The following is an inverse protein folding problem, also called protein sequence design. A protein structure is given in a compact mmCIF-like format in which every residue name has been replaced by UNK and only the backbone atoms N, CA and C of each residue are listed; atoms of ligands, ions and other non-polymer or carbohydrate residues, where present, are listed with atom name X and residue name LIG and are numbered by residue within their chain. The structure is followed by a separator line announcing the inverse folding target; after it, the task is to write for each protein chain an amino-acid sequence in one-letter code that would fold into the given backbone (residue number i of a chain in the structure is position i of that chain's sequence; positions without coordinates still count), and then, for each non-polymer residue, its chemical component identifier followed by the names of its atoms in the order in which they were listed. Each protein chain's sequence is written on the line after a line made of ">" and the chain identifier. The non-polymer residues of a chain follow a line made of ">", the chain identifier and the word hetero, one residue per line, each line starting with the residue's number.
data_IF_749918310607
#
_entry.id   IF_749918310607
#
_cell.length_a   1.000
_cell.length_b   1.000
_cell.length_c   1.000
_cell.angle_alpha   90.00
_cell.angle_beta   90.00
_cell.angle_gamma   90.00
#
_symmetry.space_group_name_H-M   'P 1'
#
loop_
_entity.id
_entity.type
_entity.pdbx_description
1 polymer ?
#
# COMPACT_ATOMS: atom_id res chain seq x y z
N UNK A 1 1.12 11.35 20.76
CA UNK A 1 0.28 11.44 22.42
C UNK A 1 -1.05 12.19 21.73
N UNK A 2 -2.05 11.56 22.17
CA UNK A 2 -3.68 12.63 21.89
C UNK A 2 -4.15 12.67 23.08
N UNK A 3 -5.02 14.05 23.34
CA UNK A 3 -5.63 14.30 24.14
C UNK A 3 -7.37 14.13 24.66
N UNK A 4 -7.74 13.33 22.81
CA UNK A 4 -9.01 12.99 22.58
C UNK A 4 -8.54 11.21 22.31
N UNK A 5 -9.84 10.54 22.04
CA UNK A 5 -9.48 9.31 22.63
C UNK A 5 -11.06 8.38 22.23
N UNK A 6 -11.57 7.48 21.96
CA UNK A 6 -13.24 6.85 21.16
C UNK A 6 -13.23 5.74 22.36
N UNK A 7 -13.63 5.50 23.03
CA UNK A 7 -14.02 4.86 24.16
C UNK A 7 -15.28 3.86 23.35
N UNK A 8 -15.09 2.49 22.76
CA UNK A 8 -15.32 1.43 22.07
C UNK A 8 -16.79 1.15 22.65
N UNK A 9 -16.26 0.52 23.73
CA UNK A 9 -17.14 -0.04 24.56
C UNK A 9 -18.33 0.19 24.96
N UNK A 10 -18.36 1.91 24.87
CA UNK A 10 -19.85 3.21 25.65
C UNK A 10 -19.65 3.59 24.17
N UNK A 11 -19.38 3.90 22.86
CA UNK A 11 -19.42 4.60 21.68
C UNK A 11 -19.26 6.46 21.68
N UNK A 12 -18.10 6.58 22.88
CA UNK A 12 -18.36 8.18 23.44
C UNK A 12 -16.81 8.33 23.22
N UNK A 13 -16.56 10.07 22.89
CA UNK A 13 -15.53 10.63 23.15
C UNK A 13 -15.05 10.92 24.12
N UNK A 14 -13.64 10.56 24.34
CA UNK A 14 -13.35 11.15 25.95
C UNK A 14 -12.57 11.93 25.25
N UNK A 15 -12.48 13.24 26.32
CA UNK A 15 -11.27 14.78 26.48
C UNK A 15 -10.04 14.15 27.52
N UNK A 16 -9.46 13.97 27.64
CA UNK A 16 -8.11 14.11 28.46
C UNK A 16 -7.54 15.30 29.40
N UNK A 17 -8.52 16.20 28.71
CA UNK A 17 -7.94 17.32 29.37
C UNK A 17 -9.04 17.63 30.38
N UNK A 18 -10.16 17.33 30.74
CA UNK A 18 -11.01 17.24 31.14
C UNK A 18 -11.11 16.43 32.73
N UNK A 19 -11.47 16.61 33.90
CA UNK A 19 -11.67 15.36 34.93
C UNK A 19 -12.63 14.54 35.25
N UNK A 20 -13.55 14.64 34.42
CA UNK A 20 -14.05 13.57 34.27
C UNK A 20 -14.66 13.24 32.74
N UNK A 21 -13.70 13.06 32.28
CA UNK A 21 -13.30 13.05 30.49
C UNK A 21 -14.22 13.41 29.87
N UNK A 22 -14.79 14.87 29.89
CA UNK A 22 -16.15 14.94 29.33
C UNK A 22 -17.41 14.75 29.95
N UNK A 23 -17.21 13.44 30.19
CA UNK A 23 -18.75 12.94 30.66
C UNK A 23 -18.90 12.45 32.14
N UNK A 24 -19.14 13.88 32.62
CA UNK A 24 -19.83 13.97 34.16
C UNK A 24 -20.92 12.67 34.46
N UNK A 25 -21.77 11.68 33.68
CA UNK A 25 -22.47 10.33 33.76
C UNK A 25 -21.75 9.65 34.25
N UNK A 26 -20.47 9.68 33.74
CA UNK A 26 -19.72 8.35 34.46
C UNK A 26 -18.21 9.00 35.35
N UNK A 27 -18.47 9.37 36.23
CA UNK A 27 -17.12 9.88 37.23
C UNK A 27 -16.32 8.94 38.34
N UNK A 28 -16.07 7.98 37.63
CA UNK A 28 -15.43 6.42 37.81
C UNK A 28 -14.71 6.33 36.25
N UNK A 29 -15.05 6.71 34.95
CA UNK A 29 -14.32 6.16 33.83
C UNK A 29 -13.17 6.10 33.55
N UNK A 30 -12.26 6.66 34.00
CA UNK A 30 -10.70 6.56 34.39
C UNK A 30 -10.37 5.74 34.82
N UNK A 31 -10.74 5.83 36.27
CA UNK A 31 -10.25 4.59 36.65
C UNK A 31 -10.80 3.02 36.72
N UNK A 32 -11.45 3.23 36.01
CA UNK A 32 -12.32 1.88 35.33
C UNK A 32 -11.57 1.51 34.06
N UNK A 33 -11.19 2.18 33.35
CA UNK A 33 -10.25 1.93 32.47
C UNK A 33 -8.71 1.79 32.56
N UNK A 34 -8.19 2.39 33.95
CA UNK A 34 -7.26 1.90 34.44
C UNK A 34 -6.99 0.41 35.35
N UNK A 35 -8.30 0.37 35.48
CA UNK A 35 -8.57 -0.89 36.90
C UNK A 35 -8.93 -1.89 36.08
N UNK A 36 -9.50 -2.01 34.65
CA UNK A 36 -9.29 -3.04 33.82
C UNK A 36 -9.24 -2.79 32.33
N UNK A 37 -8.11 -2.35 32.27
CA UNK A 37 -7.48 -1.85 30.29
C UNK A 37 -7.40 -3.13 29.72
N UNK A 38 -8.79 -3.50 28.39
CA UNK A 38 -8.16 -3.90 27.33
C UNK A 38 -7.62 -3.47 26.06
N UNK A 39 -6.85 -3.94 25.63
CA UNK A 39 -6.53 -3.11 24.10
C UNK A 39 -7.35 -2.85 23.38
N UNK A 40 -8.57 -3.18 22.79
CA UNK A 40 -9.69 -2.74 22.41
C UNK A 40 -10.43 -1.71 22.69
N UNK A 41 -10.12 -1.23 24.32
CA UNK A 41 -11.62 -0.46 25.00
C UNK A 41 -11.29 1.25 23.92
N UNK A 42 -9.84 1.66 23.65
CA UNK A 42 -9.86 2.75 23.25
C UNK A 42 -9.09 2.84 21.78
N UNK A 43 -9.22 4.35 21.01
CA UNK A 43 -8.88 4.17 19.64
C UNK A 43 -8.58 5.01 19.28
N UNK A 44 -7.48 5.52 18.24
CA UNK A 44 -7.40 7.02 17.79
C UNK A 44 -8.69 7.95 17.48
N UNK A 45 -9.00 8.89 17.82
CA UNK A 45 -10.10 9.58 17.50
C UNK A 45 -10.06 9.76 15.76
N UNK A 46 -9.21 10.64 15.58
CA UNK A 46 -8.56 10.42 14.05
C UNK A 46 -8.76 9.37 12.89
N UNK A 47 -8.74 8.17 13.80
CA UNK A 47 -8.51 6.73 12.43
C UNK A 47 -9.89 6.17 13.34
N UNK A 48 -11.04 7.03 13.98
CA UNK A 48 -12.24 6.78 13.86
C UNK A 48 -13.19 7.75 13.00
N UNK A 49 -12.79 8.75 13.30
CA UNK A 49 -13.59 9.77 11.87
C UNK A 49 -13.11 9.37 10.71
N UNK A 50 -12.04 9.21 10.64
CA UNK A 50 -11.31 8.70 8.86
C UNK A 50 -12.08 7.26 8.18
N UNK A 51 -12.90 7.20 7.86
CA UNK A 51 -13.74 6.35 6.90
C UNK A 51 -12.34 5.66 6.15
N UNK A 52 -11.15 4.89 6.47
CA UNK A 52 -10.53 4.17 5.88
C UNK A 52 -9.24 5.00 6.39
N UNK A 53 -8.73 5.18 7.77
CA UNK A 53 -7.84 5.59 8.40
C UNK A 53 -7.49 4.51 9.34
N UNK A 54 -6.02 3.90 8.99
CA UNK A 54 -5.51 2.56 9.92
C UNK A 54 -4.54 3.14 11.18
N UNK A 55 -5.55 2.88 12.80
CA UNK A 55 -4.97 3.23 13.66
C UNK A 55 -3.26 2.28 13.73
N UNK A 56 -2.48 2.79 14.55
CA UNK A 56 -1.23 2.46 14.14
C UNK A 56 -1.03 1.56 15.11
N UNK A 57 -1.98 1.61 15.98
CA UNK A 57 -1.98 0.41 17.70
C UNK A 57 -3.02 0.95 18.68
N UNK A 58 -3.07 -0.12 19.44
CA UNK A 58 -4.17 0.09 20.21
C UNK A 58 -4.00 1.35 21.26
N UNK A 59 -4.86 1.46 21.53
CA UNK A 59 -4.83 3.70 22.65
C UNK A 59 -4.65 2.59 24.20
N UNK A 60 -3.65 3.17 24.89
CA UNK A 60 -3.73 3.08 26.59
C UNK A 60 -4.00 4.26 26.72
N UNK A 61 -4.41 4.70 27.89
CA UNK A 61 -4.31 5.73 28.88
C UNK A 61 -3.29 5.71 29.71
N UNK A 62 -2.48 6.99 29.63
CA UNK A 62 -0.76 6.89 31.13
C UNK A 62 -0.94 8.10 31.68
N UNK A 63 -0.86 8.21 32.85
CA UNK A 63 -0.24 9.55 33.71
C UNK A 63 1.04 9.59 33.29
N UNK A 64 1.49 11.27 32.63
CA UNK A 64 2.47 11.72 32.90
C UNK A 64 2.11 13.32 33.44
N UNK A 65 3.47 12.97 34.23
CA UNK A 65 3.22 14.50 35.46
C UNK A 65 1.78 14.90 36.35
N UNK A 66 1.17 13.53 36.56
CA UNK A 66 -0.47 13.40 37.04
C UNK A 66 -1.56 13.44 36.03
N UNK A 67 -1.51 14.26 34.86
CA UNK A 67 -2.76 14.03 33.81
C UNK A 67 -2.52 12.64 33.16
N UNK A 68 -3.87 12.31 32.53
CA UNK A 68 -3.90 11.43 31.45
C UNK A 68 -3.38 12.00 30.06
N UNK A 69 -2.72 10.91 29.76
CA UNK A 69 -2.72 11.00 28.28
C UNK A 69 -2.65 10.02 27.21
N UNK A 70 -3.41 9.69 26.20
CA UNK A 70 -3.56 9.17 25.55
C UNK A 70 -2.00 8.47 24.36
N UNK A 71 -1.75 7.36 24.34
CA UNK A 71 -0.86 7.26 23.74
C UNK A 71 -1.14 5.27 23.06
N UNK A 72 -0.67 5.21 21.90
CA UNK A 72 -0.13 3.86 21.32
C UNK A 72 0.75 2.94 22.24
N UNK A 73 0.03 2.18 22.65
CA UNK A 73 0.80 1.24 23.12
C UNK A 73 1.93 0.61 22.19
N UNK A 74 2.95 0.52 22.47
CA UNK A 74 4.56 0.17 22.53
C UNK A 74 4.63 -1.41 21.71
N UNK A 75 4.29 -1.74 20.49
CA UNK A 75 4.58 -3.11 20.04
C UNK A 75 5.26 -4.23 20.47
N UNK A 76 4.55 -5.25 21.41
CA UNK A 76 5.67 -6.07 22.48
C UNK A 76 5.51 -5.75 23.52
N UNK A 77 5.30 -5.09 24.27
CA UNK A 77 5.05 -4.99 25.83
C UNK A 77 3.73 -5.68 27.03
N UNK A 78 2.74 -6.63 26.28
CA UNK A 78 2.30 -7.36 27.18
C UNK A 78 2.30 -9.13 26.33
N UNK A 79 3.23 -9.96 27.36
CA UNK A 79 2.93 -11.04 26.97
C UNK A 79 1.31 -11.14 27.72
N UNK A 80 0.71 -11.84 26.23
CA UNK A 80 -0.61 -12.96 26.45
C UNK A 80 -0.10 -14.10 27.58
N UNK A 81 -0.46 -14.13 28.37
CA UNK A 81 -0.31 -15.12 29.57
C UNK A 81 -0.82 -16.69 28.57
N UNK A 82 0.19 -17.57 28.60
CA UNK A 82 0.19 -19.25 28.54
C UNK A 82 -0.95 -19.75 28.69
N UNK A 83 -1.12 -20.83 27.92
CA UNK A 83 -1.72 -21.90 27.33
C UNK A 83 -2.12 -21.53 25.68
N UNK A 84 -2.43 -22.17 24.79
CA UNK A 84 -2.85 -22.07 23.56
C UNK A 84 -4.32 -20.93 23.69
N UNK A 85 -3.56 -19.33 22.93
CA UNK A 85 -4.80 -18.67 23.68
C UNK A 85 -6.01 -19.15 23.10
N UNK A 86 -7.60 -18.68 24.56
CA UNK A 86 -8.49 -18.62 23.94
C UNK A 86 -8.93 -18.61 22.63
N UNK A 87 -8.45 -17.27 21.74
CA UNK A 87 -8.01 -16.20 20.14
C UNK A 87 -7.94 -17.66 19.49
N UNK A 88 -6.41 -18.23 19.65
CA UNK A 88 -5.98 -19.14 18.70
C UNK A 88 -6.95 -20.34 18.61
N UNK A 89 -7.60 -20.72 19.66
CA UNK A 89 -8.54 -21.95 19.53
C UNK A 89 -9.60 -21.26 18.44
N UNK A 90 -10.32 -20.05 19.14
CA UNK A 90 -11.20 -19.16 18.30
C UNK A 90 -11.64 -19.08 16.80
N UNK A 91 -10.28 -18.72 16.47
CA UNK A 91 -9.56 -18.78 15.13
C UNK A 91 -9.96 -20.17 14.15
N UNK A 92 -9.49 -21.18 14.97
CA UNK A 92 -9.01 -22.44 13.84
C UNK A 92 -10.30 -22.77 14.46
N UNK A 93 -11.44 -22.67 15.01
CA UNK A 93 -12.82 -23.23 14.78
C UNK A 93 -13.50 -22.14 13.97
N UNK A 94 -13.32 -21.12 14.26
CA UNK A 94 -13.74 -20.23 13.22
C UNK A 94 -13.61 -21.47 11.63
N UNK A 95 -12.27 -20.64 11.43
CA UNK A 95 -12.25 -21.15 10.15
C UNK A 95 -12.54 -22.70 9.49
N UNK A 96 -12.39 -23.40 10.48
CA UNK A 96 -13.04 -24.99 9.87
C UNK A 96 -14.81 -24.51 10.38
N UNK A 97 -15.24 -23.85 10.82
CA UNK A 97 -16.98 -23.73 10.79
C UNK A 97 -17.33 -23.34 9.21
N UNK A 98 -16.63 -22.07 9.22
CA UNK A 98 -16.05 -21.78 7.68
C UNK A 98 -16.34 -22.37 6.39
N UNK A 99 -14.88 -23.02 6.34
CA UNK A 99 -14.94 -23.99 5.49
C UNK A 99 -15.55 -24.99 5.09
N UNK A 100 -15.88 -25.53 6.60
CA UNK A 100 -17.16 -26.44 6.30
C UNK A 100 -18.74 -26.19 6.06
N UNK A 101 -18.78 -25.32 6.61
CA UNK A 101 -20.41 -24.51 6.17
C UNK A 101 -20.40 -23.98 4.14
N UNK A 102 -19.10 -24.00 3.89
CA UNK A 102 -18.89 -23.41 2.57
C UNK A 102 -18.73 -25.48 1.32
N UNK A 103 -18.87 -25.81 2.63
CA UNK A 103 -18.67 -27.10 1.82
C UNK A 103 -17.23 -28.26 1.83
N UNK A 104 -16.15 -27.38 2.27
CA UNK A 104 -15.07 -27.90 2.20
C UNK A 104 -14.61 -29.18 3.30
N UNK A 105 -13.57 -29.82 2.76
CA UNK A 105 -13.40 -30.67 3.84
C UNK A 105 -12.02 -30.47 4.56
N UNK A 106 -12.72 -30.53 5.74
CA UNK A 106 -11.60 -29.86 7.22
C UNK A 106 -11.13 -30.61 7.81
N UNK A 107 -9.62 -30.74 7.91
CA UNK A 107 -8.89 -31.76 8.91
C UNK A 107 -8.23 -30.95 10.21
N UNK A 108 -8.52 -30.89 11.51
CA UNK A 108 -7.96 -30.16 12.72
C UNK A 108 -6.84 -31.01 13.17
N UNK A 109 -5.72 -30.97 13.87
CA UNK A 109 -5.03 -31.77 14.61
C UNK A 109 -6.08 -32.06 15.86
N UNK A 110 -6.28 -33.25 15.99
CA UNK A 110 -6.79 -33.82 17.59
C UNK A 110 -5.31 -33.82 18.51
N UNK A 111 -6.05 -33.22 19.58
CA UNK A 111 -5.23 -32.82 20.82
C UNK A 111 -4.52 -31.60 21.25
N UNK A 112 -4.39 -31.06 22.29
CA UNK A 112 -3.47 -29.90 22.56
C UNK A 112 -2.05 -29.56 22.74
N UNK A 113 -1.87 -30.21 21.82
CA UNK A 113 0.10 -30.21 21.42
C UNK A 113 -0.31 -30.15 19.76
N UNK A 114 -0.05 -29.77 18.94
CA UNK A 114 -0.15 -30.04 17.62
C UNK A 114 1.74 -30.26 17.53
N UNK A 115 1.53 -31.77 16.88
CA UNK A 115 2.90 -32.17 16.33
C UNK A 115 3.56 -31.13 15.49
N UNK A 116 5.35 -31.72 15.78
CA UNK A 116 5.93 -30.37 15.31
C UNK A 116 5.55 -30.90 13.80
N UNK A 117 5.30 -29.33 13.02
CA UNK A 117 5.63 -28.99 11.52
C UNK A 117 3.75 -29.40 11.38
N UNK A 118 2.64 -29.48 12.13
CA UNK A 118 1.38 -29.82 11.90
C UNK A 118 0.65 -28.71 11.23
N UNK A 119 0.18 -28.15 10.31
CA UNK A 119 -0.98 -27.26 10.74
C UNK A 119 -2.08 -26.78 11.21
N UNK A 120 -2.53 -25.87 12.30
CA UNK A 120 -2.96 -25.19 12.39
C UNK A 120 -5.07 -25.95 12.30
N UNK A 121 -4.90 -25.69 11.15
CA UNK A 121 -6.67 -26.35 10.09
C UNK A 121 -5.80 -26.78 8.91
N UNK A 122 -6.38 -27.50 8.22
CA UNK A 122 -6.37 -28.06 6.92
C UNK A 122 -7.34 -28.21 5.67
N UNK A 123 -7.77 -27.55 4.99
CA UNK A 123 -8.95 -27.02 3.87
C UNK A 123 -8.74 -28.00 2.74
N UNK A 124 -9.49 -28.97 2.22
CA UNK A 124 -9.27 -29.63 0.45
C UNK A 124 -10.55 -28.36 0.19
N UNK A 125 -10.19 -27.32 -0.78
CA UNK A 125 -11.06 -26.61 -1.28
C UNK A 125 -11.25 -27.54 -2.11
N UNK A 126 -11.67 -26.43 -3.99
CA UNK A 126 -12.02 -26.52 -5.12
C UNK A 126 -10.90 -26.83 -6.03
N UNK A 127 -11.28 -27.62 -6.88
CA UNK A 127 -10.03 -28.07 -7.81
C UNK A 127 -8.68 -28.68 -7.02
N UNK A 128 -8.88 -29.66 -6.15
CA UNK A 128 -8.16 -30.28 -5.16
C UNK A 128 -7.17 -29.87 -4.38
N UNK A 129 -7.85 -28.20 -4.41
CA UNK A 129 -6.27 -27.28 -3.46
C UNK A 129 -6.58 -27.45 -2.51
N UNK A 130 -5.28 -27.78 -1.57
CA UNK A 130 -5.12 -28.22 -0.09
C UNK A 130 -4.51 -26.76 0.47
N UNK A 131 -5.18 -26.41 1.50
CA UNK A 131 -4.64 -25.35 2.41
C UNK A 131 -4.48 -25.63 3.76
N UNK A 132 -2.88 -25.21 4.25
CA UNK A 132 -2.63 -25.37 5.14
C UNK A 132 -2.71 -23.62 6.49
N UNK A 133 -3.74 -23.73 7.23
CA UNK A 133 -3.90 -22.50 8.14
C UNK A 133 -3.11 -22.69 9.11
N UNK A 134 -1.89 -21.34 9.27
CA UNK A 134 -1.28 -21.43 10.56
C UNK A 134 -1.42 -20.02 11.38
N UNK A 135 -2.28 -20.14 12.56
CA UNK A 135 -2.38 -19.57 13.70
C UNK A 135 -1.16 -18.65 14.34
N UNK A 136 -0.99 -17.29 14.27
CA UNK A 136 -0.02 -17.19 14.98
C UNK A 136 -0.07 -15.75 15.69
N UNK A 137 -0.19 -16.12 16.49
CA UNK A 137 -0.93 -14.43 18.02
C UNK A 137 0.18 -14.28 18.37
N UNK A 138 1.31 -15.28 18.76
CA UNK A 138 2.41 -14.97 19.46
C UNK A 138 4.18 -14.98 18.50
N UNK A 139 4.81 -14.00 19.41
CA UNK A 139 5.89 -14.03 18.62
C UNK A 139 6.53 -15.50 18.00
N UNK A 140 7.52 -15.19 17.21
CA UNK A 140 7.67 -16.95 16.39
C UNK A 140 9.13 -16.25 15.80
N UNK A 141 10.10 -17.67 15.74
CA UNK A 141 11.72 -17.23 15.22
C UNK A 141 11.18 -17.61 13.89
N UNK A 142 12.17 -16.87 13.16
CA UNK A 142 12.05 -16.52 11.39
C UNK A 142 12.59 -18.47 10.65
N UNK A 143 13.53 -18.96 11.33
CA UNK A 143 13.70 -20.82 11.15
C UNK A 143 12.25 -21.52 11.10
N UNK A 144 11.48 -21.41 12.39
CA UNK A 144 10.13 -21.97 12.39
C UNK A 144 9.07 -21.82 11.51
N UNK A 145 8.80 -20.30 11.01
CA UNK A 145 8.26 -20.50 9.98
C UNK A 145 8.83 -20.78 8.70
N UNK A 146 9.63 -20.95 8.60
CA UNK A 146 10.41 -21.18 6.91
C UNK A 146 9.91 -22.43 7.28
N UNK A 147 10.48 -23.51 8.28
CA UNK A 147 10.66 -24.78 8.49
C UNK A 147 8.94 -25.51 7.84
N UNK A 148 7.87 -24.70 9.14
CA UNK A 148 6.81 -24.96 8.83
C UNK A 148 6.30 -24.89 7.58
N UNK A 149 6.34 -23.96 6.84
CA UNK A 149 6.04 -23.48 5.48
C UNK A 149 6.30 -24.26 4.73
N UNK A 150 7.80 -25.05 4.37
CA UNK A 150 8.19 -26.08 4.01
C UNK A 150 7.81 -26.96 4.02
N UNK A 151 7.53 -27.78 5.30
CA UNK A 151 6.80 -28.79 5.76
C UNK A 151 5.14 -29.28 5.14
N UNK A 152 4.37 -27.76 5.20
CA UNK A 152 3.29 -28.05 4.52
C UNK A 152 3.36 -27.90 2.89
N UNK A 153 4.63 -27.31 2.24
CA UNK A 153 4.22 -27.12 1.15
C UNK A 153 4.69 -28.97 0.10
N UNK A 154 5.77 -29.19 0.68
CA UNK A 154 6.23 -30.54 0.41
C UNK A 154 5.29 -32.01 1.04
N UNK A 155 4.40 -31.55 1.77
CA UNK A 155 2.53 -32.40 2.10
C UNK A 155 1.94 -31.90 1.08
N UNK A 156 2.09 -31.35 -0.23
CA UNK A 156 1.09 -30.62 -1.54
C UNK A 156 0.10 -29.49 -0.30
N UNK A 157 0.52 -29.05 0.72
CA UNK A 157 -0.44 -27.80 0.91
C UNK A 157 0.08 -26.55 0.89
N UNK A 158 -0.91 -25.83 0.46
CA UNK A 158 -0.60 -23.95 0.31
C UNK A 158 -0.47 -23.16 1.42
N UNK A 159 0.38 -22.99 2.17
CA UNK A 159 0.22 -22.41 3.58
C UNK A 159 -0.19 -20.81 3.57
N UNK A 160 -1.04 -20.67 4.83
CA UNK A 160 -1.61 -19.24 4.95
C UNK A 160 -1.24 -19.32 6.61
N UNK A 161 -0.60 -18.04 6.74
CA UNK A 161 -0.43 -17.88 8.19
C UNK A 161 -1.09 -16.52 8.90
N UNK A 162 -2.08 -16.81 9.14
CA UNK A 162 -3.19 -15.91 9.91
C UNK A 162 -2.48 -15.23 11.37
N UNK A 163 -1.81 -14.17 11.27
CA UNK A 163 -1.49 -13.06 11.91
C UNK A 163 -2.19 -12.03 12.57
N UNK A 164 -2.00 -11.02 14.14
CA UNK A 164 -2.46 -10.49 14.52
C UNK A 164 -1.61 -8.67 14.67
N UNK A 165 -0.21 -8.58 14.05
CA UNK A 165 0.64 -7.86 14.54
C UNK A 165 1.46 -7.65 12.75
N UNK A 166 1.13 -6.40 12.32
CA UNK A 166 2.15 -5.96 10.99
C UNK A 166 3.53 -5.80 11.32
N UNK A 167 4.52 -6.19 12.08
CA UNK A 167 5.30 -7.13 12.09
C UNK A 167 5.76 -8.59 12.48
N UNK A 168 4.87 -9.28 12.50
CA UNK A 168 4.89 -10.78 12.74
C UNK A 168 6.18 -11.39 11.59
N UNK A 169 6.63 -12.25 12.03
CA UNK A 169 7.66 -13.00 11.04
C UNK A 169 7.09 -13.30 10.19
N UNK A 170 6.07 -14.09 10.09
CA UNK A 170 5.70 -14.42 8.76
C UNK A 170 5.42 -13.97 7.60
N UNK A 171 5.14 -12.18 7.72
CA UNK A 171 4.89 -11.46 6.43
C UNK A 171 5.77 -11.06 5.19
N UNK A 172 7.25 -12.00 5.77
CA UNK A 172 7.93 -11.62 4.90
C UNK A 172 8.72 -12.91 4.00
N UNK A 173 8.29 -14.25 4.44
CA UNK A 173 8.42 -15.84 4.90
C UNK A 173 7.57 -16.39 4.32
N UNK A 174 5.89 -16.10 4.47
CA UNK A 174 4.89 -17.06 4.17
C UNK A 174 4.19 -16.46 3.67
N UNK A 175 3.09 -16.80 2.52
CA UNK A 175 2.00 -16.69 2.50
C UNK A 175 0.98 -16.28 3.77
N UNK A 176 0.45 -14.72 3.69
CA UNK A 176 -0.38 -14.61 5.26
C UNK A 176 -1.38 -13.67 5.13
N UNK A 177 -2.64 -13.42 5.85
CA UNK A 177 -2.71 -12.72 6.40
C UNK A 177 -2.83 -12.23 7.55
N UNK A 178 -3.46 -10.50 7.27
CA UNK A 178 -3.39 -9.71 9.22
C UNK A 178 -4.66 -9.30 9.82
N UNK A 179 -5.46 -9.96 10.74
CA UNK A 179 -6.66 -9.85 11.67
C UNK A 179 -5.86 -8.31 12.62
N UNK A 180 -6.96 -7.49 13.59
CA UNK A 180 -6.73 -7.04 14.10
C UNK A 180 -7.32 -7.74 15.69
N UNK A 181 -7.75 -8.43 15.48
CA UNK A 181 -8.83 -9.07 16.71
C UNK A 181 -7.75 -9.21 17.78
N UNK A 182 -8.31 -9.42 19.05
CA UNK A 182 -7.80 -9.50 20.52
C UNK A 182 -8.46 -9.93 21.23
N UNK A 183 -9.81 -10.26 21.26
CA UNK A 183 -10.55 -11.16 21.99
C UNK A 183 -10.81 -12.31 21.49
N UNK A 184 -11.12 -13.47 21.71
CA UNK A 184 -11.49 -14.69 21.39
C UNK A 184 -13.17 -14.63 21.21
N UNK A 185 -14.23 -13.58 22.38
CA UNK A 185 -15.24 -13.60 22.01
C UNK A 185 -15.81 -12.35 20.96
N UNK A 186 -14.79 -11.71 20.05
CA UNK A 186 -15.01 -11.24 19.05
C UNK A 186 -14.54 -12.45 17.77
N UNK A 187 -14.45 -13.51 17.98
CA UNK A 187 -14.65 -13.97 16.64
C UNK A 187 -15.50 -14.98 16.21
N UNK A 188 -16.67 -14.73 17.27
CA UNK A 188 -18.01 -15.27 16.74
C UNK A 188 -18.45 -13.86 15.95
N UNK A 189 -18.10 -12.50 15.45
CA UNK A 189 -18.46 -11.44 15.10
C UNK A 189 -17.97 -11.33 13.61
N UNK A 190 -18.63 -11.67 12.56
CA UNK A 190 -17.92 -10.96 11.03
C UNK A 190 -17.26 -9.65 11.47
N UNK A 191 -18.29 -8.93 11.86
CA UNK A 191 -17.31 -7.20 11.81
C UNK A 191 -15.91 -7.11 12.52
N UNK A 192 -15.86 -8.39 13.64
CA UNK A 192 -15.03 -7.72 14.07
C UNK A 192 -13.52 -8.75 13.64
N UNK A 193 -13.54 -9.33 12.16
CA UNK A 193 -12.68 -10.13 11.50
C UNK A 193 -12.36 -9.52 10.41
N UNK A 194 -12.27 -8.00 10.15
CA UNK A 194 -11.69 -7.44 8.57
C UNK A 194 -10.15 -7.84 8.59
N UNK A 195 -10.38 -7.72 7.42
CA UNK A 195 -8.47 -8.43 6.53
C UNK A 195 -8.04 -6.96 6.97
N UNK A 196 -6.51 -6.77 7.71
CA UNK A 196 -6.09 -5.47 7.49
C UNK A 196 -4.63 -5.89 6.26
N UNK A 197 -4.15 -6.91 6.26
CA UNK A 197 -2.80 -7.08 5.01
C UNK A 197 -3.33 -8.75 4.63
N UNK A 198 -2.27 -8.80 4.06
CA UNK A 198 -1.82 -9.76 3.30
C UNK A 198 -2.43 -10.20 1.67
N UNK A 199 -3.94 -9.56 1.81
CA UNK A 199 -4.36 -9.37 0.61
C UNK A 199 -4.30 -8.17 -0.85
N UNK A 200 -3.68 -8.09 -2.15
CA UNK A 200 -3.55 -7.07 -3.02
C UNK A 200 -4.13 -7.85 -3.87
N UNK A 201 -4.30 -6.12 -4.44
CA UNK A 201 -4.64 -6.13 -6.12
C UNK A 201 -3.57 -5.35 -7.35
N UNK A 202 -3.64 -6.23 -8.45
CA UNK A 202 -2.89 -5.07 -9.27
C UNK A 202 -3.44 -4.22 -9.75
N UNK A 203 -2.72 -2.83 -9.70
CA UNK A 203 -2.72 -1.86 -10.31
C UNK A 203 -1.92 -1.14 -10.83
N UNK A 204 -2.02 -1.57 -12.12
CA UNK A 204 -1.36 -0.74 -13.52
C UNK A 204 -1.71 0.60 -13.78
N UNK A 205 -0.85 1.12 -13.44
CA UNK A 205 -0.70 2.93 -13.83
C UNK A 205 -0.11 2.93 -15.38
N UNK A 206 -0.97 3.85 -16.09
CA UNK A 206 0.58 4.54 -16.64
C UNK A 206 1.27 5.98 -16.35
N UNK A 207 2.30 5.74 -16.72
CA UNK A 207 3.49 6.39 -16.79
C UNK A 207 3.55 7.58 -17.09
N UNK A 208 2.40 8.42 -16.55
CA UNK A 208 2.35 9.80 -17.50
C UNK A 208 1.90 11.06 -17.05
N UNK A 209 1.65 12.30 -17.49
CA UNK A 209 2.24 13.83 -16.17
C UNK A 209 0.53 14.03 -15.70
N UNK A 210 0.06 13.10 -16.37
CA UNK A 210 -1.51 12.68 -15.23
C UNK A 210 -1.52 12.35 -13.62
N UNK A 211 -0.47 10.86 -14.06
CA UNK A 211 -0.06 10.40 -12.91
C UNK A 211 0.85 11.08 -12.16
N UNK A 212 0.47 11.06 -10.94
CA UNK A 212 1.08 12.01 -9.79
C UNK A 212 2.25 11.00 -9.25
N UNK A 213 2.68 9.89 -9.35
CA UNK A 213 3.31 9.39 -8.98
C UNK A 213 4.83 9.56 -9.63
N UNK A 214 5.79 9.61 -8.96
CA UNK A 214 7.15 9.83 -9.94
C UNK A 214 7.44 8.03 -10.20
N UNK A 215 8.23 8.49 -11.64
CA UNK A 215 8.46 7.38 -12.56
C UNK A 215 9.30 6.72 -11.86
N UNK A 216 9.29 5.23 -11.45
CA UNK A 216 9.87 4.30 -11.19
C UNK A 216 11.47 4.25 -11.47
N UNK A 217 11.11 3.85 -12.90
CA UNK A 217 12.23 4.05 -13.94
C UNK A 217 13.48 5.13 -13.66
N UNK A 218 12.81 6.44 -13.87
CA UNK A 218 13.40 7.38 -14.23
C UNK A 218 13.69 8.33 -13.14
N UNK A 219 12.90 8.04 -12.02
CA UNK A 219 13.07 9.15 -11.19
C UNK A 219 12.08 10.49 -11.41
N UNK A 220 12.76 11.39 -11.87
CA UNK A 220 12.39 12.65 -12.87
C UNK A 220 12.12 12.28 -14.37
N UNK A 221 10.78 13.10 -14.68
CA UNK A 221 10.26 12.49 -16.18
C UNK A 221 9.07 11.48 -15.73
N UNK A 222 8.75 11.17 -17.38
CA UNK A 222 7.70 9.92 -17.10
C UNK A 222 8.29 9.28 -18.72
N UNK A 223 8.08 7.46 -18.59
CA UNK A 223 8.58 7.12 -19.56
C UNK A 223 7.50 6.51 -20.47
N UNK A 224 6.16 6.68 -20.39
CA UNK A 224 5.36 6.12 -20.90
C UNK A 224 4.48 5.27 -20.91
N UNK A 225 5.27 4.24 -19.88
CA UNK A 225 4.69 3.07 -20.29
C UNK A 225 3.86 2.84 -18.55
N UNK A 226 3.20 1.16 -18.81
CA UNK A 226 2.56 1.06 -17.84
C UNK A 226 3.47 0.10 -16.24
N UNK A 227 3.25 0.97 -14.90
CA UNK A 227 3.68 0.42 -13.72
C UNK A 227 3.36 -0.40 -13.16
N UNK A 228 3.52 -0.98 -12.08
CA UNK A 228 2.92 -2.05 -11.74
C UNK A 228 2.86 -1.58 -9.77
N UNK A 229 2.31 -1.64 -9.49
CA UNK A 229 1.37 -1.80 -7.50
C UNK A 229 0.33 -2.46 -8.02
N UNK A 230 0.91 -3.35 -6.47
CA UNK A 230 0.44 -3.77 -5.25
C UNK A 230 -0.12 -3.42 -4.44
N UNK A 231 -1.70 -2.99 -4.66
CA UNK A 231 -2.70 -2.17 -3.61
C UNK A 231 -3.62 -3.12 -2.67
N UNK A 232 -3.51 -2.68 -1.35
CA UNK A 232 -4.02 -3.22 -0.58
C UNK A 232 -5.32 -3.61 -0.69
N UNK A 233 -5.76 -4.52 -0.62
CA UNK A 233 -7.57 -4.85 -0.97
C UNK A 233 -8.04 -4.79 0.58
N UNK A 234 -9.32 -3.33 0.32
CA UNK A 234 -10.23 -3.26 1.54
C UNK A 234 -11.22 -4.29 1.40
N UNK A 235 -12.26 -3.86 3.06
CA UNK A 235 -13.56 -4.15 2.92
C UNK A 235 -14.16 -6.07 2.94
N UNK A 236 -12.16 -6.65 3.05
CA UNK A 236 -12.75 -8.26 2.98
C UNK A 236 -12.57 -8.57 4.68
N UNK A 237 -13.53 -9.73 4.85
CA UNK A 237 -13.63 -10.16 5.72
C UNK A 237 -12.47 -11.38 6.34
N UNK A 238 -12.19 -11.93 7.63
CA UNK A 238 -11.61 -13.09 7.35
C UNK A 238 -12.52 -14.37 6.64
N UNK A 239 -13.70 -14.76 6.81
CA UNK A 239 -14.41 -15.61 5.90
C UNK A 239 -14.55 -15.62 4.63
N UNK A 240 -14.05 -14.43 4.04
CA UNK A 240 -13.87 -14.03 2.41
C UNK A 240 -12.81 -14.57 2.38
N UNK A 241 -11.61 -14.33 3.00
CA UNK A 241 -10.35 -15.38 2.73
C UNK A 241 -10.17 -16.37 2.85
N UNK A 242 -10.98 -17.29 3.67
CA UNK A 242 -11.00 -18.48 3.83
C UNK A 242 -11.96 -19.64 2.49
N UNK A 243 -13.12 -18.49 2.31
CA UNK A 243 -13.77 -19.02 1.11
C UNK A 243 -12.83 -18.68 0.04
N UNK A 244 -12.14 -17.79 -0.29
CA UNK A 244 -12.12 -16.94 -1.60
C UNK A 244 -10.44 -17.91 -2.13
N UNK A 245 -10.16 -18.52 -0.83
CA UNK A 245 -8.29 -19.04 -0.62
C UNK A 245 -8.84 -20.44 -0.99
N UNK A 246 -10.16 -20.94 -0.80
CA UNK A 246 -10.43 -22.33 -0.83
C UNK A 246 -11.07 -22.46 -2.28
N UNK A 247 -11.67 -21.58 -2.89
CA UNK A 247 -12.07 -21.52 -4.18
C UNK A 247 -11.32 -21.66 -5.09
N UNK A 248 -9.93 -20.78 -5.09
CA UNK A 248 -9.05 -20.26 -5.60
C UNK A 248 -9.08 -18.88 -6.15
N UNK A 249 -10.39 -18.21 -6.11
CA UNK A 249 -10.34 -17.42 -6.50
C UNK A 249 -8.94 -15.90 -5.81
N UNK A 250 -8.45 -16.65 -4.85
CA UNK A 250 -7.13 -15.59 -4.08
C UNK A 250 -6.21 -17.23 -4.36
N UNK A 251 -4.88 -16.43 -4.81
CA UNK A 251 -3.99 -17.74 -5.33
C UNK A 251 -2.49 -16.96 -4.55
N UNK A 252 -1.57 -17.51 -4.05
CA UNK A 252 -0.42 -17.03 -3.41
C UNK A 252 0.20 -16.57 -4.70
N UNK A 253 1.30 -15.09 -4.31
CA UNK A 253 1.97 -14.89 -5.01
C UNK A 253 3.26 -14.38 -3.82
N UNK A 254 4.23 -14.79 -4.79
CA UNK A 254 6.47 -14.51 -4.07
C UNK A 254 6.78 -13.32 -5.02
N UNK A 255 6.99 -12.30 -4.40
CA UNK A 255 7.83 -11.20 -5.03
C UNK A 255 9.07 -11.05 -4.34
N UNK A 256 10.26 -11.21 -5.07
CA UNK A 256 11.63 -11.04 -3.83
C UNK A 256 11.98 -9.74 -3.98
N UNK A 257 12.48 -9.23 -3.07
CA UNK A 257 13.22 -7.92 -2.48
C UNK A 257 14.81 -7.91 -3.51
N UNK A 258 14.92 -6.95 -4.29
CA UNK A 258 16.04 -6.63 -4.93
C UNK A 258 17.48 -6.64 -4.66
N UNK A 259 17.40 -6.34 -3.17
CA UNK A 259 18.71 -6.35 -2.01
C UNK A 259 18.22 -7.35 -0.84
N UNK A 260 17.37 -8.44 -0.36
CA UNK A 260 16.58 -9.36 0.23
C UNK A 260 17.22 -10.55 0.11
N UNK A 261 17.42 -11.52 1.19
CA UNK A 261 16.93 -12.79 1.08
C UNK A 261 15.78 -13.02 1.66
N UNK A 262 14.86 -12.58 1.26
CA UNK A 262 13.12 -12.63 1.80
C UNK A 262 12.61 -11.73 0.57
N UNK A 263 11.14 -12.25 0.36
CA UNK A 263 10.77 -11.39 -0.20
C UNK A 263 8.75 -10.74 -0.16
N UNK A 264 8.44 -10.42 -0.74
CA UNK A 264 7.16 -10.27 -0.50
C UNK A 264 6.13 -11.03 -0.35
N UNK A 265 5.19 -11.87 0.11
CA UNK A 265 3.83 -12.85 -0.27
C UNK A 265 3.03 -12.31 0.61
N UNK A 266 2.09 -12.27 -0.75
CA UNK A 266 0.60 -11.81 -0.66
C UNK A 266 -0.40 -13.16 -1.16
N UNK A 267 -1.44 -12.56 -0.94
CA UNK A 267 -2.80 -13.44 -1.67
C UNK A 267 -3.52 -12.34 -3.06
N UNK A 268 -3.54 -12.62 -4.45
CA UNK A 268 -3.73 -12.02 -5.30
C UNK A 268 -5.22 -12.89 -6.14
N UNK A 269 -5.26 -12.15 -7.02
CA UNK A 269 -6.37 -12.87 -8.01
C UNK A 269 -5.64 -13.72 -8.76
N UNK A 270 -6.37 -15.10 -9.31
CA UNK A 270 -5.58 -15.54 -10.57
C UNK A 270 -5.23 -14.43 -11.86
N UNK A 271 -6.17 -13.59 -11.79
CA UNK A 271 -5.95 -12.73 -13.05
C UNK A 271 -5.05 -11.85 -12.94
N UNK A 272 -5.03 -11.17 -11.76
CA UNK A 272 -3.97 -10.24 -11.51
C UNK A 272 -2.05 -10.83 -11.49
N UNK A 273 -2.45 -12.62 -10.86
CA UNK A 273 -1.25 -12.88 -10.95
C UNK A 273 -0.81 -13.16 -12.81
N UNK A 274 -1.69 -13.43 -13.54
CA UNK A 274 -1.08 -14.10 -14.65
C UNK A 274 -1.07 -12.52 -14.81
N UNK A 275 -1.44 -11.67 -15.45
CA UNK A 275 -1.34 -10.49 -15.69
C UNK A 275 0.33 -10.25 -15.23
N UNK A 276 0.58 -9.99 -14.39
CA UNK A 276 2.01 -9.82 -13.12
C UNK A 276 3.05 -10.70 -13.47
N UNK A 277 2.97 -11.59 -13.87
CA UNK A 277 3.83 -12.93 -13.97
C UNK A 277 3.81 -12.66 -15.90
N UNK A 278 2.91 -12.30 -16.62
CA UNK A 278 3.09 -12.65 -18.10
C UNK A 278 3.49 -13.49 -19.32
N UNK A 279 2.70 -14.69 -18.06
CA UNK A 279 3.65 -15.95 -18.56
C UNK A 279 5.16 -16.28 -17.84
N UNK A 280 6.02 -15.41 -17.11
CA UNK A 280 7.05 -16.10 -16.48
C UNK A 280 6.62 -17.10 -15.45
N UNK A 281 7.60 -17.85 -15.32
CA UNK A 281 7.49 -18.42 -13.87
C UNK A 281 7.65 -17.67 -12.97
N UNK A 282 6.67 -17.85 -11.62
CA UNK A 282 6.68 -17.38 -10.25
C UNK A 282 8.59 -17.62 -9.27
N UNK A 283 8.78 -16.41 -9.24
CA UNK A 283 10.27 -17.01 -8.47
C UNK A 283 9.77 -18.01 -7.54
N UNK A 284 11.04 -18.91 -6.96
CA UNK A 284 11.11 -19.95 -5.89
C UNK A 284 11.50 -18.64 -4.36
N UNK A 285 10.44 -19.11 -3.59
CA UNK A 285 10.91 -18.37 -2.49
C UNK A 285 11.82 -18.59 -1.53
N UNK A 286 12.70 -20.37 -1.83
CA UNK A 286 13.63 -20.85 -1.31
C UNK A 286 15.36 -20.76 -2.36
N UNK A 287 14.70 -20.33 -3.81
CA UNK A 287 15.78 -20.11 -4.46
C UNK A 287 16.89 -19.17 -4.27
N UNK A 288 18.13 -19.26 -5.11
CA UNK A 288 19.01 -17.86 -4.62
C UNK A 288 18.67 -16.62 -5.85
N UNK A 289 18.19 -15.35 -4.95
CA UNK A 289 18.48 -14.50 -5.26
C UNK A 289 18.36 -14.39 -6.92
N UNK A 290 17.67 -14.19 -8.01
CA UNK A 290 18.29 -13.85 -9.34
C UNK A 290 18.53 -12.14 -9.24
N UNK A 291 19.46 -12.21 -9.80
CA UNK A 291 20.10 -10.89 -9.66
C UNK A 291 19.99 -10.80 -10.91
N UNK A 292 18.85 -9.35 -11.08
CA UNK A 292 18.88 -8.57 -12.48
C UNK A 292 20.24 -8.39 -13.00
N UNK A 293 20.39 -8.74 -14.45
CA UNK A 293 21.75 -8.48 -15.64
C UNK A 293 22.53 -7.33 -15.01
N UNK A 294 23.21 -7.41 -15.35
CA UNK A 294 24.61 -6.50 -15.10
C UNK A 294 24.32 -4.84 -15.25
N UNK A 295 24.21 -3.56 -14.70
CA UNK A 295 24.90 -2.62 -14.38
C UNK A 295 26.22 -2.34 -13.52
N UNK A 296 27.28 -2.50 -14.72
CA UNK A 296 28.36 -2.00 -13.37
C UNK A 296 28.57 -1.08 -13.09
N UNK A 297 29.52 -1.35 -11.48
CA UNK A 297 30.06 -0.57 -11.14
C UNK A 297 30.11 -0.42 -9.73
N UNK A 298 30.65 -1.13 -8.20
CA UNK A 298 31.49 -0.39 -7.51
C UNK A 298 31.62 -1.45 -6.87
N UNK A 299 33.71 -1.68 -6.41
CA UNK A 299 34.52 -2.19 -5.58
C UNK A 299 33.97 -1.99 -4.86
N UNK A 300 33.94 -3.70 -3.84
CA UNK A 300 35.30 -4.36 -3.04
C UNK A 300 34.81 -3.90 -1.70
N UNK A 301 34.66 -4.90 -0.67
CA UNK A 301 35.41 -5.50 0.57
C UNK A 301 34.90 -6.96 0.92
N UNK A 302 35.28 -7.85 1.12
CA UNK A 302 35.25 -9.14 1.69
C UNK A 302 34.92 -9.41 3.33
N UNK A 303 34.38 -10.16 3.96
CA UNK A 303 34.68 -11.35 4.87
C UNK A 303 35.28 -10.56 6.50
N UNK A 304 34.39 -10.81 7.35
CA UNK A 304 34.41 -12.20 8.23
C UNK A 304 33.43 -12.56 8.67
N UNK A 305 33.76 -13.80 8.97
CA UNK A 305 32.29 -14.93 9.91
C UNK A 305 32.19 -14.36 11.45
N UNK A 306 31.33 -14.55 11.80
CA UNK A 306 30.84 -14.10 13.36
C UNK A 306 29.42 -15.08 13.75
N UNK A 307 29.24 -15.73 14.85
CA UNK A 307 28.39 -16.79 14.92
C UNK A 307 27.53 -16.28 15.56
N UNK A 308 26.25 -17.04 15.36
CA UNK A 308 24.81 -17.08 15.76
C UNK A 308 24.75 -16.64 17.26
N UNK A 309 24.11 -15.99 17.45
CA UNK A 309 23.58 -15.32 18.94
C UNK A 309 22.08 -14.46 18.38
N UNK A 310 21.18 -14.88 19.17
CA UNK A 310 19.84 -14.56 19.22
C UNK A 310 18.99 -13.08 18.96
N UNK A 311 18.04 -13.46 18.37
CA UNK A 311 16.99 -12.53 18.43
C UNK A 311 17.19 -11.04 18.87
N UNK A 312 17.62 -9.90 18.53
CA UNK A 312 17.12 -8.56 18.89
C UNK A 312 17.29 -7.50 17.56
N UNK A 313 16.27 -7.09 17.05
CA UNK A 313 16.72 -5.61 16.32
C UNK A 313 16.24 -5.46 14.53
N UNK A 314 15.51 -6.71 14.28
CA UNK A 314 14.14 -6.18 13.13
C UNK A 314 13.06 -5.46 13.21
N UNK A 315 12.67 -4.90 14.50
CA UNK A 315 11.49 -4.34 14.59
C UNK A 315 11.03 -2.93 14.73
N UNK A 316 12.08 -2.31 13.88
CA UNK A 316 11.98 -0.47 14.64
C UNK A 316 10.86 -0.10 13.43
N UNK A 317 10.37 -0.87 12.08
CA UNK A 317 9.26 -0.56 11.60
C UNK A 317 8.30 -1.25 11.01
N UNK A 318 7.21 -0.90 11.19
CA UNK A 318 5.48 -2.02 10.64
C UNK A 318 6.49 -2.57 9.35
N UNK A 319 6.19 -3.51 8.87
CA UNK A 319 6.69 -4.63 7.72
C UNK A 319 5.73 -4.41 6.93
N UNK A 320 4.30 -4.42 7.58
CA UNK A 320 3.13 -4.26 7.14
C UNK A 320 2.35 -2.73 7.01
N UNK A 321 2.57 -1.57 6.48
CA UNK A 321 2.27 -0.56 6.65
C UNK A 321 0.62 0.02 5.80
N UNK A 322 0.44 -0.89 5.14
CA UNK A 322 -0.60 -0.69 4.29
C UNK A 322 -0.29 -0.22 3.45
N UNK A 323 0.60 0.45 2.75
CA UNK A 323 1.54 0.87 1.55
C UNK A 323 1.36 -0.21 0.42
N UNK A 324 0.70 0.84 -1.07
CA UNK A 324 1.33 -0.22 -2.15
C UNK A 324 2.66 -0.62 -2.30
N UNK A 325 2.96 -1.69 -2.78
CA UNK A 325 4.27 -2.57 -3.29
C UNK A 325 4.67 -2.12 -4.52
N UNK A 326 5.34 -1.24 -4.87
CA UNK A 326 5.96 -1.16 -5.54
C UNK A 326 7.10 -1.99 -6.65
N UNK A 327 6.34 -2.80 -7.34
CA UNK A 327 6.80 -3.64 -8.28
C UNK A 327 6.89 -3.21 -9.83
N UNK A 328 7.12 -2.33 -9.83
CA UNK A 328 7.22 -1.92 -11.39
C UNK A 328 8.21 -1.97 -11.94
N UNK A 329 9.52 -2.59 -10.98
CA UNK A 329 10.84 -3.01 -11.39
C UNK A 329 10.99 -4.34 -12.28
N UNK A 330 9.56 -4.88 -11.82
CA UNK A 330 9.58 -6.37 -12.84
C UNK A 330 8.46 -6.22 -13.76
N UNK A 331 7.45 -5.22 -13.76
CA UNK A 331 6.56 -5.11 -14.70
C UNK A 331 6.88 -3.65 -15.51
N UNK A 332 7.10 -3.21 -16.75
CA UNK A 332 6.70 -2.35 -17.50
C UNK A 332 6.55 -2.76 -18.47
N UNK A 333 5.87 -2.27 -19.01
CA UNK A 333 5.03 -2.28 -20.74
C UNK A 333 6.06 -1.14 -21.36
N UNK A 334 6.90 -1.17 -21.99
CA UNK A 334 7.26 0.38 -22.83
C UNK A 334 6.73 1.24 -23.30
N UNK A 335 6.59 1.82 -23.21
CA UNK A 335 5.99 3.58 -23.34
C UNK A 335 5.98 3.59 -25.09
N UNK A 336 4.59 4.11 -25.35
CA UNK A 336 3.90 4.87 -26.17
C UNK A 336 5.61 5.64 -27.24
N UNK A 337 6.21 5.58 -28.57
CA UNK A 337 7.09 5.81 -29.32
C UNK A 337 7.56 7.39 -28.68
N UNK A 338 5.82 8.09 -28.58
CA UNK A 338 6.49 9.33 -28.42
C UNK A 338 7.04 10.17 -27.20
N UNK A 339 7.77 9.11 -26.33
CA UNK A 339 7.98 9.42 -24.88
C UNK A 339 9.62 9.14 -25.23
N UNK A 340 9.94 8.01 -26.57
CA UNK A 340 11.45 7.82 -26.66
C UNK A 340 11.72 8.35 -27.58
N UNK A 341 11.08 8.96 -28.79
CA UNK A 341 11.27 9.52 -29.81
C UNK A 341 11.88 11.26 -29.69
N UNK A 342 13.23 11.47 -29.80
CA UNK A 342 13.65 12.71 -30.02
C UNK A 342 12.58 13.64 -30.74
N UNK A 343 12.49 14.87 -30.81
CA UNK A 343 12.02 15.98 -31.57
C UNK A 343 13.15 16.92 -32.14
N UNK A 344 13.37 17.44 -33.52
CA UNK A 344 14.31 17.97 -34.20
C UNK A 344 13.52 19.57 -34.19
N UNK A 345 14.09 20.45 -33.60
CA UNK A 345 13.63 21.87 -34.13
C UNK A 345 14.79 22.91 -34.34
N UNK A 346 14.86 23.28 -35.30
CA UNK A 346 16.47 24.40 -34.98
C UNK A 346 17.63 23.59 -34.84
N UNK A 347 18.39 24.12 -33.75
CA UNK A 347 19.62 23.29 -33.16
C UNK A 347 18.67 22.68 -32.09
N UNK A 348 17.78 22.91 -31.47
CA UNK A 348 17.55 21.71 -30.64
C UNK A 348 17.40 20.16 -30.80
N UNK A 349 17.78 19.16 -29.69
CA UNK A 349 17.27 18.07 -29.87
C UNK A 349 16.33 17.85 -28.82
N UNK A 350 15.17 17.58 -29.00
CA UNK A 350 14.21 17.72 -27.33
C UNK A 350 13.89 16.18 -27.36
N UNK A 351 13.71 16.00 -25.75
CA UNK A 351 13.29 14.91 -25.71
C UNK A 351 11.85 14.43 -25.69
N UNK A 352 11.18 13.56 -26.14
CA UNK A 352 10.29 13.42 -26.46
C UNK A 352 9.25 13.18 -25.57
N UNK A 353 9.65 13.09 -24.44
CA UNK A 353 8.56 12.79 -23.01
C UNK A 353 8.34 14.05 -22.60
N UNK A 354 9.23 15.31 -22.81
CA UNK A 354 9.53 16.42 -22.45
C UNK A 354 8.04 17.07 -23.62
N UNK A 355 8.08 16.57 -24.85
CA UNK A 355 7.37 17.22 -25.72
C UNK A 355 5.74 17.01 -25.79
N UNK A 356 5.76 15.33 -24.79
CA UNK A 356 4.78 14.55 -24.39
C UNK A 356 4.14 15.57 -23.07
N UNK A 357 5.23 16.46 -22.33
CA UNK A 357 4.57 16.99 -21.04
C UNK A 357 3.93 18.26 -21.86
N UNK A 358 4.58 18.80 -22.33
CA UNK A 358 3.94 20.18 -23.00
C UNK A 358 2.46 19.61 -23.68
N UNK A 359 2.15 18.84 -24.58
CA UNK A 359 1.04 18.47 -25.14
C UNK A 359 -0.14 18.30 -23.92
N UNK A 360 0.52 17.64 -22.86
CA UNK A 360 -0.35 16.90 -21.67
C UNK A 360 -0.87 18.31 -21.07
N UNK A 361 0.10 19.17 -20.53
CA UNK A 361 0.02 20.95 -20.44
C UNK A 361 -1.04 21.36 -20.71
N UNK A 362 -1.14 21.51 -22.46
CA UNK A 362 -1.87 22.50 -23.38
C UNK A 362 -3.54 21.60 -23.27
N UNK A 363 -3.50 20.36 -23.50
CA UNK A 363 -4.70 19.96 -22.98
C UNK A 363 -5.22 19.86 -21.47
N UNK A 364 -4.46 20.14 -20.40
CA UNK A 364 -4.88 20.42 -19.16
C UNK A 364 -5.45 22.09 -19.02
N UNK A 365 -4.71 23.21 -19.66
CA UNK A 365 -5.11 24.72 -19.84
C UNK A 365 -6.28 24.34 -20.70
N UNK A 366 -6.71 23.44 -22.19
CA UNK A 366 -8.17 23.59 -22.51
C UNK A 366 -8.74 23.37 -21.76
N UNK A 367 -8.66 22.10 -20.96
CA UNK A 367 -9.98 21.55 -19.67
C UNK A 367 -10.18 23.12 -18.86
N UNK A 368 -9.26 23.20 -18.22
CA UNK A 368 -9.21 24.49 -17.51
C UNK A 368 -9.95 25.62 -17.76
N UNK A 369 -9.87 26.10 -19.19
CA UNK A 369 -10.98 27.39 -19.64
C UNK A 369 -11.93 26.60 -20.31
N UNK A 370 -12.04 25.29 -20.69
CA UNK A 370 -13.67 25.07 -20.71
C UNK A 370 -14.27 25.13 -19.45
N UNK A 371 -14.08 24.71 -18.23
CA UNK A 371 -14.78 24.81 -17.09
C UNK A 371 -14.75 26.12 -16.93
N UNK A 372 -14.05 27.32 -16.70
CA UNK A 372 -14.28 28.55 -16.48
C UNK A 372 -15.06 29.24 -17.93
N UNK A 373 -15.33 28.49 -18.91
CA UNK A 373 -16.32 29.32 -19.79
C UNK A 373 -17.52 28.71 -19.48
N UNK A 374 -17.84 27.50 -18.86
CA UNK A 374 -19.40 27.11 -18.28
C UNK A 374 -19.93 27.68 -17.03
N UNK A 375 -18.91 28.79 -15.97
CA UNK A 375 -19.26 29.32 -14.68
C UNK A 375 -20.10 30.69 -15.52
N UNK A 376 -20.82 31.04 -13.97
CA UNK A 376 -21.54 32.06 -14.84
C UNK A 376 -20.43 33.09 -14.54
N UNK A 377 -21.06 34.49 -15.79
CA UNK A 377 -19.76 35.64 -16.12
C UNK A 377 -19.67 36.24 -14.82
N UNK A 378 -18.88 36.96 -14.41
CA UNK A 378 -18.07 37.68 -13.34
C UNK A 378 -19.53 38.79 -13.44
N UNK A 379 -19.85 39.45 -14.31
CA UNK A 379 -21.12 40.60 -13.78
C UNK A 379 -22.24 39.89 -13.37
N UNK A 380 -22.95 38.45 -13.65
CA UNK A 380 -23.55 38.24 -13.22
C UNK A 380 -23.59 37.77 -11.93
N UNK A 381 -22.43 37.65 -11.44
CA UNK A 381 -22.55 37.26 -9.98
C UNK A 381 -22.16 38.33 -9.29
N UNK A 382 -21.31 39.77 -10.00
CA UNK A 382 -21.56 40.82 -9.62
C UNK A 382 -22.96 41.41 -9.24
N UNK A 383 -24.05 41.06 -9.79
CA UNK A 383 -25.38 41.34 -10.33
C UNK A 383 -26.15 40.87 -9.08
N UNK A 384 -25.35 39.82 -8.72
CA UNK A 384 -26.47 38.90 -8.05
C UNK A 384 -27.63 38.03 -8.55
N UNK A 385 -27.29 37.66 -10.24
CA UNK A 385 -28.26 37.36 -11.08
C UNK A 385 -27.89 35.41 -10.84
N UNK A 386 -26.45 34.95 -10.58
CA UNK A 386 -25.84 33.43 -10.50
C UNK A 386 -24.76 33.95 -9.05
N UNK A 387 -25.27 32.25 -8.59
CA UNK A 387 -23.92 32.01 -7.95
C UNK A 387 -22.86 30.73 -8.38
N UNK A 388 -22.00 31.00 -7.76
CA UNK A 388 -20.87 29.34 -7.90
C UNK A 388 -21.01 28.73 -7.23
N UNK A 389 -21.49 27.43 -7.17
CA UNK A 389 -21.67 26.20 -6.38
C UNK A 389 -20.31 25.89 -5.90
N UNK A 390 -20.07 25.31 -4.70
CA UNK A 390 -18.73 24.74 -4.01
C UNK A 390 -18.46 23.67 -4.83
N UNK A 391 -19.40 23.46 -5.73
CA UNK A 391 -18.50 21.42 -6.62
C UNK A 391 -17.97 22.56 -7.72
N UNK A 392 -18.42 23.10 -8.29
CA UNK A 392 -18.03 23.82 -9.51
C UNK A 392 -16.66 25.09 -8.85
N UNK A 393 -16.70 25.10 -7.85
CA UNK A 393 -14.96 26.29 -7.34
C UNK A 393 -14.21 25.08 -7.38
N UNK A 394 -14.48 23.98 -6.77
CA UNK A 394 -13.86 23.01 -6.50
C UNK A 394 -12.98 22.10 -7.56
N UNK A 395 -13.81 21.55 -8.54
CA UNK A 395 -13.53 21.35 -10.12
C UNK A 395 -12.88 22.62 -10.71
N UNK A 396 -12.77 23.97 -10.54
CA UNK A 396 -11.74 24.82 -11.32
C UNK A 396 -10.54 24.80 -10.43
N UNK A 397 -10.15 24.66 -9.18
CA UNK A 397 -9.28 24.77 -8.67
C UNK A 397 -8.29 23.28 -8.40
N UNK A 398 -9.06 22.06 -8.62
CA UNK A 398 -8.40 21.01 -9.40
C UNK A 398 -7.63 21.38 -10.60
N UNK A 399 -8.13 21.92 -11.44
CA UNK A 399 -8.00 21.96 -13.36
C UNK A 399 -6.64 22.94 -13.03
N UNK A 400 -6.38 23.98 -12.26
CA UNK A 400 -5.91 25.10 -12.16
C UNK A 400 -4.57 24.30 -11.32
N UNK A 401 -4.97 23.32 -10.12
CA UNK A 401 -3.98 22.72 -9.41
C UNK A 401 -2.81 21.79 -10.33
N UNK A 402 -3.72 20.81 -11.10
CA UNK A 402 -3.06 20.24 -12.04
C UNK A 402 -2.12 20.52 -13.06
N UNK A 403 -3.22 22.20 -13.56
CA UNK A 403 -1.45 22.69 -15.01
C UNK A 403 -0.65 23.09 -13.86
N UNK A 404 -0.55 23.71 -12.53
CA UNK A 404 0.33 24.05 -11.90
C UNK A 404 1.46 23.08 -11.60
N UNK A 405 0.78 21.89 -10.92
CA UNK A 405 1.85 20.82 -11.38
C UNK A 405 2.55 19.87 -12.62
N UNK A 406 1.78 19.99 -13.33
CA UNK A 406 2.38 19.75 -15.05
C UNK A 406 3.40 20.73 -15.23
N UNK A 407 3.71 22.06 -15.27
CA UNK A 407 4.17 22.82 -15.25
C UNK A 407 5.62 23.08 -14.41
N UNK A 408 5.13 22.79 -13.29
CA UNK A 408 6.36 22.57 -12.08
C UNK A 408 7.27 21.38 -12.83
N UNK A 409 6.66 20.31 -12.60
CA UNK A 409 7.18 19.35 -13.50
C UNK A 409 7.90 19.04 -15.02
N UNK A 410 7.35 19.80 -15.70
CA UNK A 410 8.03 20.70 -17.14
C UNK A 410 8.79 21.18 -17.16
N UNK A 411 9.05 21.79 -15.75
CA UNK A 411 10.11 22.85 -15.91
C UNK A 411 11.18 22.41 -15.12
N UNK A 412 11.38 21.42 -14.10
CA UNK A 412 12.03 20.71 -13.52
C UNK A 412 13.33 19.91 -13.98
N UNK A 413 12.71 19.49 -15.66
CA UNK A 413 12.97 18.53 -16.45
C UNK A 413 14.58 18.67 -16.84
N UNK A 414 15.79 17.68 -16.92
CA UNK A 414 17.24 17.85 -16.54
C UNK A 414 17.50 18.29 -18.17
N UNK A 415 16.54 18.06 -19.41
CA UNK A 415 17.00 18.88 -20.34
C UNK A 415 17.59 20.35 -20.66
N UNK A 416 16.43 20.90 -19.50
CA UNK A 416 16.85 22.55 -19.45
C UNK A 416 18.02 22.90 -18.89
N UNK A 417 19.03 22.34 -18.13
CA UNK A 417 20.05 22.38 -17.92
C UNK A 417 21.65 22.37 -19.34
N UNK A 418 20.94 21.58 -20.48
CA UNK A 418 22.17 21.98 -21.52
C UNK A 418 20.91 22.05 -22.55
N UNK A 419 20.19 23.36 -22.75
CA UNK A 419 19.66 23.96 -23.79
C UNK A 419 19.97 24.82 -24.01
N UNK A 420 20.96 25.50 -23.59
CA UNK A 420 21.57 26.56 -23.93
C UNK A 420 20.79 27.98 -23.24
N UNK A 421 19.98 28.51 -24.93
CA UNK A 421 19.25 29.50 -24.95
C UNK A 421 17.93 28.87 -24.11
N UNK A 422 17.56 29.08 -22.59
CA UNK A 422 16.51 28.98 -22.66
C UNK A 422 14.92 29.45 -23.13
N UNK A 423 14.88 30.44 -23.56
CA UNK A 423 13.88 31.20 -24.70
C UNK A 423 13.72 30.39 -25.74
N UNK A 424 14.68 30.31 -26.43
CA UNK A 424 14.07 29.80 -27.91
C UNK A 424 13.94 28.01 -27.52
N UNK A 425 14.76 27.83 -26.59
CA UNK A 425 14.21 26.31 -26.52
C UNK A 425 12.92 25.98 -25.82
N UNK A 426 12.16 27.03 -25.36
CA UNK A 426 10.60 26.66 -24.98
C UNK A 426 10.25 27.16 -26.32
N UNK A 427 9.91 28.01 -26.62
CA UNK A 427 9.68 28.09 -28.65
C UNK A 427 9.61 26.84 -29.37
N UNK A 428 11.01 26.12 -29.47
CA UNK A 428 11.15 24.87 -29.89
C UNK A 428 10.23 24.14 -29.35
N UNK A 429 10.18 23.59 -28.37
CA UNK A 429 9.40 22.88 -27.51
C UNK A 429 7.55 23.05 -27.93
N UNK A 430 7.34 24.25 -27.76
CA UNK A 430 6.25 24.58 -27.86
C UNK A 430 5.95 24.40 -29.35
N UNK A 431 6.55 24.73 -30.33
CA UNK A 431 6.43 24.15 -32.02
C UNK A 431 6.48 22.77 -31.95
N UNK A 432 7.39 21.34 -31.38
CA UNK A 432 7.77 20.00 -31.31
C UNK A 432 6.25 19.96 -30.96
N UNK A 433 5.28 20.57 -30.02
CA UNK A 433 4.51 20.14 -29.15
C UNK A 433 2.92 20.15 -30.34
N UNK A 434 3.29 20.78 -30.99
CA UNK A 434 1.92 21.12 -31.43
C UNK A 434 2.53 20.88 -33.34
N UNK A 435 3.51 20.58 -33.58
CA UNK A 435 3.73 19.75 -35.02
C UNK A 435 4.18 18.82 -35.01
N UNK A 436 3.25 17.60 -35.36
CA UNK A 436 3.60 16.04 -35.50
C UNK A 436 4.34 16.31 -37.00
N UNK A 437 5.71 15.58 -36.32
CA UNK A 437 7.13 15.94 -37.77
C UNK A 437 6.98 15.68 -39.00
N UNK A 438 7.22 17.32 -39.99
CA UNK A 438 7.09 16.94 -41.55
C UNK A 438 7.92 18.87 -41.59
N UNK A 439 7.35 19.55 -40.67
CA UNK A 439 7.82 21.15 -41.45
C UNK A 439 9.17 21.46 -40.71
N UNK A 440 9.99 21.84 -41.59
CA UNK A 440 11.31 22.63 -41.48
C UNK A 440 11.19 24.21 -40.51
N UNK A 441 11.48 23.89 -39.13
CA UNK A 441 11.22 25.43 -38.50
C UNK A 441 12.71 25.94 -38.99
N UNK A 442 12.69 27.08 -39.92
CA UNK A 442 13.79 28.16 -39.94
C UNK A 442 12.85 28.97 -39.15
N UNK A 443 14.39 29.42 -38.11
CA UNK A 443 14.19 30.42 -36.95
C UNK A 443 14.73 32.12 -38.36
N UNK A 444 13.82 32.76 -38.81
CA UNK A 444 13.84 34.04 -39.05
C UNK A 444 15.04 34.73 -38.46
N UNK A 445 16.08 35.39 -38.13
CA UNK A 445 16.87 36.07 -38.14
C UNK A 445 16.31 37.59 -37.97
N UNK A 446 15.68 38.45 -36.70
CA UNK A 446 14.69 39.31 -37.31
C UNK A 446 16.25 40.35 -37.74
N UNK A 447 15.28 41.51 -38.79
CA UNK A 447 15.76 42.61 -39.34
C UNK A 447 15.70 43.51 -38.04
N UNK A 448 17.08 43.85 -38.26
CA UNK A 448 17.55 45.27 -37.01
C UNK A 448 16.75 46.55 -37.33
N UNK A 449 16.50 47.99 -36.96
CA UNK A 449 16.23 48.82 -37.36
C UNK A 449 16.63 49.43 -38.09
N UNK A 450 16.30 49.97 -39.16
CA UNK A 450 16.52 50.81 -40.49
C UNK A 450 16.84 52.21 -39.63
N UNK A 451 17.77 52.54 -39.83
CA UNK A 451 18.33 54.16 -39.28
C UNK A 451 17.06 55.28 -39.42
#
# INVERSE_FOLDING_TARGET
>A
MTYSVWHRGLGITLDLTEADLGHPEYPRLLDEIYGNYQPDLLYCLEAHEDEGSVCPGFMTIRKVDGRPHAMHVAKGERPETKAESDLHKALGEYTAKVAAGEGFRVTRPEGDRPEKGRADVTVEGADSRRLAYEIQLAAIAGGSVDDRTRIARRAGLTPLWLVNNENAIPIDRAPWARLNVQSWRDVTDRAALPVRGGIKQLHMSRCDWGNPVPCPRQGAGRCGGRHALWEPVRGLYYDDVIRRTATGELVSLYLPRPAGRRGWHMWVTPTDKEEFLEGRPEPDPGGPAAHPAETAGRTGRSRADGAEDGVRSELTRARDDGQPIDASLWHTEPGPSEFSRPFVVGEFVIPGDLVAARRTFTRALEHAADIAAHLPSGADIAAGRAEISGDQRERLADARERCRRLAEEMHTHPWWETAGDRHAAREAVTYAATHDHLSSWTFRPGVGPLV
#
